data_IF_914944733301
#
_entry.id   IF_914944733301
#
_cell.length_a   1.000
_cell.length_b   1.000
_cell.length_c   1.000
_cell.angle_alpha   90.00
_cell.angle_beta   90.00
_cell.angle_gamma   90.00
#
_symmetry.space_group_name_H-M   'P 1'
#
loop_
_entity.id
_entity.type
_entity.pdbx_description
1 polymer ?
#
# COMPACT_ATOMS: atom_id res chain seq x y z
N UNK A 1 -27.93 -18.63 15.50
CA UNK A 1 -28.08 -19.84 14.59
C UNK A 1 -29.41 -19.39 13.76
N UNK A 2 -29.20 -19.47 12.35
CA UNK A 2 -30.20 -19.14 11.62
C UNK A 2 -31.12 -20.53 10.84
N UNK A 3 -32.16 -20.49 11.10
CA UNK A 3 -33.46 -22.20 11.02
C UNK A 3 -34.12 -21.74 9.68
N UNK A 4 -33.55 -20.76 8.61
CA UNK A 4 -34.31 -20.85 7.41
C UNK A 4 -33.66 -19.28 6.48
N UNK A 5 -33.87 -19.21 5.63
CA UNK A 5 -34.08 -17.88 4.53
C UNK A 5 -35.50 -17.52 4.03
N UNK A 6 -35.72 -16.56 4.21
CA UNK A 6 -37.00 -16.09 3.26
C UNK A 6 -36.40 -14.89 2.40
N UNK A 7 -37.27 -15.62 0.97
CA UNK A 7 -36.50 -14.94 -0.03
C UNK A 7 -37.89 -14.43 -1.16
N UNK A 8 -37.93 -13.76 -1.82
CA UNK A 8 -38.71 -13.17 -2.67
C UNK A 8 -38.06 -14.13 -4.42
N UNK A 9 -39.07 -14.31 -4.82
CA UNK A 9 -38.68 -14.37 -6.15
C UNK A 9 -39.34 -13.36 -7.30
N UNK A 10 -38.13 -12.75 -7.91
CA UNK A 10 -38.37 -11.60 -8.84
C UNK A 10 -39.31 -11.90 -9.64
N UNK A 11 -39.52 -13.36 -10.43
CA UNK A 11 -40.34 -13.63 -11.25
C UNK A 11 -41.79 -13.12 -11.36
N UNK A 12 -42.29 -13.98 -10.24
CA UNK A 12 -43.68 -13.68 -9.47
C UNK A 12 -43.88 -13.32 -8.25
N UNK A 13 -42.89 -12.20 -7.55
CA UNK A 13 -43.10 -11.93 -6.64
C UNK A 13 -43.68 -12.62 -5.22
N UNK A 14 -43.28 -14.29 -5.72
CA UNK A 14 -43.95 -15.08 -4.32
C UNK A 14 -43.36 -15.19 -3.19
N UNK A 15 -43.17 -15.40 -2.12
CA UNK A 15 -42.39 -15.44 -1.15
C UNK A 15 -41.95 -16.96 -0.74
N UNK A 16 -40.85 -17.47 -0.43
CA UNK A 16 -40.33 -18.66 0.39
C UNK A 16 -39.90 -18.57 1.33
N UNK A 17 -40.13 -19.74 1.72
CA UNK A 17 -39.07 -20.18 3.14
C UNK A 17 -38.26 -21.36 2.76
N UNK A 18 -37.08 -21.31 2.97
CA UNK A 18 -35.89 -22.36 2.81
C UNK A 18 -35.55 -22.60 4.10
N UNK A 19 -35.39 -23.88 4.49
CA UNK A 19 -35.28 -24.30 5.71
C UNK A 19 -33.65 -24.40 5.96
N UNK A 20 -32.44 -24.05 6.77
CA UNK A 20 -31.24 -24.05 6.70
C UNK A 20 -30.53 -23.90 7.80
N UNK A 21 -29.38 -24.19 8.27
CA UNK A 21 -28.84 -24.35 9.48
C UNK A 21 -27.65 -23.55 9.42
N UNK A 22 -27.32 -22.76 8.52
CA UNK A 22 -25.73 -21.82 8.17
C UNK A 22 -26.07 -21.45 6.91
N UNK A 23 -25.91 -20.51 7.04
CA UNK A 23 -25.86 -19.33 6.07
C UNK A 23 -24.38 -18.36 5.61
N UNK A 24 -23.68 -18.59 4.49
CA UNK A 24 -22.67 -17.93 4.54
C UNK A 24 -22.94 -16.07 3.85
N UNK A 25 -22.82 -15.14 3.79
CA UNK A 25 -22.76 -14.19 2.99
C UNK A 25 -21.61 -13.64 2.31
N UNK A 26 -21.67 -14.01 1.03
CA UNK A 26 -20.16 -13.70 0.15
C UNK A 26 -20.86 -12.92 -1.42
N UNK A 27 -21.48 -11.20 -0.73
CA UNK A 27 -21.68 -10.33 -1.83
C UNK A 27 -20.50 -9.39 -2.74
N UNK A 28 -19.12 -9.78 -2.48
CA UNK A 28 -17.86 -8.96 -2.38
C UNK A 28 -17.89 -7.94 -1.79
N UNK A 29 -16.38 -7.25 -1.63
CA UNK A 29 -15.61 -6.66 -1.15
C UNK A 29 -16.33 -5.06 -1.71
N UNK A 30 -16.76 -3.67 -0.90
CA UNK A 30 -17.03 -2.64 -0.98
C UNK A 30 -15.64 -1.75 -0.53
N UNK A 31 -14.47 -0.88 -1.00
CA UNK A 31 -13.69 0.01 -0.12
C UNK A 31 -14.02 0.97 0.33
N UNK A 32 -13.46 0.94 1.42
CA UNK A 32 -13.42 1.98 2.46
C UNK A 32 -12.92 3.31 1.58
N UNK A 33 -12.97 4.09 0.14
CA UNK A 33 -12.45 4.52 0.03
C UNK A 33 -13.50 5.72 -1.19
N UNK A 34 -14.70 5.87 -0.84
CA UNK A 34 -15.61 7.30 -1.46
C UNK A 34 -14.91 8.27 -1.14
N UNK A 35 -14.46 8.77 0.03
CA UNK A 35 -13.98 10.10 0.30
C UNK A 35 -12.55 10.64 -0.68
N UNK A 36 -11.98 9.43 -0.93
CA UNK A 36 -10.53 9.62 -1.98
C UNK A 36 -11.28 10.43 -3.46
N UNK A 37 -12.41 9.69 -3.89
CA UNK A 37 -13.01 10.19 -5.32
C UNK A 37 -12.09 11.52 -5.51
N UNK A 38 -11.63 12.34 -6.89
CA UNK A 38 -10.72 12.97 -7.31
C UNK A 38 -9.42 13.20 -6.25
N UNK A 39 -8.97 12.46 -6.16
CA UNK A 39 -7.43 12.69 -4.92
C UNK A 39 -7.01 12.11 -5.04
N UNK A 40 -7.53 10.41 -5.25
CA UNK A 40 -6.70 9.50 -5.83
C UNK A 40 -7.53 8.75 -6.92
N UNK A 41 -6.58 8.24 -8.37
CA UNK A 41 -7.15 7.11 -9.20
C UNK A 41 -7.87 5.60 -8.61
N UNK A 42 -9.38 5.41 -8.76
CA UNK A 42 -9.92 4.51 -8.24
C UNK A 42 -10.09 3.78 -9.47
N UNK A 43 -10.73 2.68 -9.60
CA UNK A 43 -11.13 1.48 -10.68
C UNK A 43 -12.47 1.91 -10.35
N UNK A 44 -13.80 1.29 -11.14
CA UNK A 44 -14.66 0.97 -11.36
C UNK A 44 -15.35 0.52 -9.96
N UNK A 45 -14.77 -0.27 -9.01
CA UNK A 45 -15.31 -0.86 -8.14
C UNK A 45 -14.80 -0.23 -6.61
N UNK A 46 -14.15 1.06 -7.23
CA UNK A 46 -13.71 2.14 -6.08
C UNK A 46 -12.50 1.62 -5.33
N UNK A 47 -11.27 0.75 -6.05
CA UNK A 47 -10.23 0.25 -5.45
C UNK A 47 -9.05 1.20 -5.58
N UNK A 48 -8.26 1.29 -4.92
CA UNK A 48 -6.83 2.30 -5.49
C UNK A 48 -5.87 1.72 -6.00
N UNK A 49 -6.24 2.05 -7.24
CA UNK A 49 -4.92 1.66 -8.79
C UNK A 49 -4.10 1.71 -7.99
N UNK A 50 -3.12 0.90 -7.56
CA UNK A 50 -1.67 1.21 -7.62
C UNK A 50 -0.27 0.09 -8.35
N UNK A 51 0.73 1.06 -7.96
CA UNK A 51 1.62 -0.24 -9.01
C UNK A 51 2.33 -1.41 -8.40
N UNK A 52 3.70 -1.96 -8.98
CA UNK A 52 3.89 -2.85 -8.21
C UNK A 52 4.53 -2.56 -6.62
N UNK A 53 4.90 -1.59 -6.59
CA UNK A 53 5.45 -0.98 -5.12
C UNK A 53 4.52 0.08 -4.07
N UNK A 54 3.03 -0.58 -4.88
CA UNK A 54 2.01 0.24 -4.07
C UNK A 54 2.00 1.41 -3.91
N UNK A 55 2.30 2.70 -5.27
CA UNK A 55 2.04 3.48 -5.42
C UNK A 55 1.19 3.81 -5.87
N UNK A 56 0.77 4.99 -5.53
CA UNK A 56 -0.74 5.47 -5.90
C UNK A 56 -0.45 6.82 -7.16
N UNK A 57 -1.58 7.26 -7.57
CA UNK A 57 -1.79 8.13 -8.68
C UNK A 57 -1.22 9.65 -8.08
N UNK A 58 -1.11 9.50 -6.69
CA UNK A 58 -0.75 10.67 -5.93
C UNK A 58 0.57 10.75 -5.28
N UNK A 59 1.39 11.37 -6.10
CA UNK A 59 3.01 10.88 -5.47
C UNK A 59 3.31 11.34 -3.53
N UNK A 60 3.61 10.32 -3.25
CA UNK A 60 4.16 10.05 -1.87
C UNK A 60 3.31 9.42 -1.05
N UNK A 61 1.87 8.97 -1.47
CA UNK A 61 1.00 8.51 -1.39
C UNK A 61 0.95 6.97 -1.60
N UNK A 62 0.63 6.16 -0.28
CA UNK A 62 1.23 4.33 -0.98
C UNK A 62 -0.43 3.81 -0.32
N UNK A 63 -0.10 2.27 -1.11
CA UNK A 63 -1.80 1.88 -0.37
C UNK A 63 -1.62 0.54 -0.39
N UNK A 64 -2.57 -0.44 0.13
CA UNK A 64 -1.79 -1.60 0.40
C UNK A 64 -3.10 -2.33 1.22
N UNK A 65 -3.23 -3.93 0.63
CA UNK A 65 -4.06 -4.50 0.65
C UNK A 65 -5.75 -4.73 0.29
N UNK A 66 -6.56 -4.69 0.83
CA UNK A 66 -7.84 -5.26 -0.02
C UNK A 66 -8.47 -3.75 -0.22
N UNK A 67 -7.79 -2.69 0.12
CA UNK A 67 -8.43 -1.55 -0.57
C UNK A 67 -8.04 -1.80 -1.71
N UNK A 68 -6.76 -1.69 -2.09
CA UNK A 68 -6.06 -1.58 -3.60
C UNK A 68 -6.49 -2.60 -4.86
N UNK A 69 -5.79 -2.60 -6.29
CA UNK A 69 -6.31 -3.29 -6.93
C UNK A 69 -5.38 -4.60 -7.09
N UNK A 70 -5.20 -5.13 -5.65
CA UNK A 70 -4.19 -6.48 -5.45
C UNK A 70 -5.30 -7.35 -5.54
N UNK A 71 -4.94 -8.64 -6.12
CA UNK A 71 -6.20 -9.67 -6.41
C UNK A 71 -6.04 -9.97 -4.37
N UNK A 72 -7.14 -11.55 -5.35
CA UNK A 72 -6.92 -12.77 -3.89
C UNK A 72 -7.49 -12.53 -2.61
N UNK A 73 -7.17 -11.25 -1.97
CA UNK A 73 -7.97 -10.17 -0.77
C UNK A 73 -7.70 -11.12 0.47
N UNK A 74 -6.19 -11.19 0.58
CA UNK A 74 -6.30 -12.23 1.43
C UNK A 74 -5.30 -12.16 2.67
N UNK A 75 -5.20 -12.39 4.08
CA UNK A 75 -4.64 -11.88 5.00
C UNK A 75 -2.79 -11.71 4.58
N UNK A 76 -2.23 -12.51 4.34
CA UNK A 76 -1.03 -12.67 4.09
C UNK A 76 -0.49 -11.42 3.06
N UNK A 77 -1.67 -11.68 2.34
CA UNK A 77 -0.97 -11.06 0.88
C UNK A 77 -1.19 -9.58 1.16
N UNK A 78 -2.15 -9.13 2.06
CA UNK A 78 -2.52 -7.37 2.38
C UNK A 78 -1.15 -7.08 3.63
N UNK A 79 -0.81 -8.23 4.10
CA UNK A 79 0.87 -7.94 4.93
C UNK A 79 1.42 -7.78 4.03
N UNK A 80 1.84 -8.60 2.99
CA UNK A 80 2.94 -8.44 2.33
C UNK A 80 2.66 -7.14 1.24
N UNK A 81 1.80 -6.92 0.76
CA UNK A 81 1.68 -5.94 0.12
C UNK A 81 1.75 -4.21 1.33
N UNK A 82 1.36 -4.71 2.41
CA UNK A 82 1.91 -3.70 3.34
C UNK A 82 3.19 -3.40 3.66
N UNK A 83 3.98 -4.35 3.92
CA UNK A 83 5.89 -4.52 3.82
C UNK A 83 6.42 -3.87 2.33
N UNK A 84 5.98 -3.86 1.49
CA UNK A 84 5.97 -3.60 0.31
C UNK A 84 5.48 -1.93 -0.06
N UNK A 85 4.69 -1.56 0.21
CA UNK A 85 4.33 0.00 0.44
C UNK A 85 4.69 0.83 1.16
N UNK A 86 4.94 0.24 2.67
CA UNK A 86 6.35 0.48 3.58
C UNK A 86 7.60 0.81 3.15
N UNK A 87 8.19 -0.17 2.56
CA UNK A 87 9.27 0.05 1.91
C UNK A 87 9.48 0.99 0.37
N UNK A 88 8.51 1.24 -0.37
CA UNK A 88 8.29 1.87 -1.39
C UNK A 88 8.00 3.62 -0.60
N UNK A 89 7.33 3.42 0.36
CA UNK A 89 7.16 4.76 0.71
C UNK A 89 8.80 5.44 1.59
N UNK A 90 9.55 4.39 2.03
CA UNK A 90 10.63 4.66 2.91
C UNK A 90 11.53 5.23 1.86
N UNK A 91 11.69 4.53 0.77
CA UNK A 91 12.71 4.67 -0.23
C UNK A 91 12.11 5.78 -1.23
N UNK A 92 11.19 6.15 -0.86
CA UNK A 92 10.59 7.71 -1.73
C UNK A 92 11.07 8.80 -1.29
N UNK A 93 10.68 8.40 0.51
CA UNK A 93 11.45 9.83 1.37
C UNK A 93 12.59 9.83 1.54
N UNK A 94 13.35 8.61 1.82
CA UNK A 94 14.84 8.91 1.62
C UNK A 94 15.30 10.09 0.55
N UNK A 95 14.99 9.53 -0.80
CA UNK A 95 15.12 10.11 -2.23
C UNK A 95 14.52 11.51 -1.82
N UNK A 96 13.33 12.06 -0.93
CA UNK A 96 13.46 13.42 -1.11
C UNK A 96 13.87 14.54 0.07
N UNK A 97 14.54 13.64 0.92
CA UNK A 97 14.88 14.42 1.76
C UNK A 97 16.19 15.44 0.93
N UNK A 98 16.24 16.63 0.70
CA UNK A 98 17.51 17.18 0.57
C UNK A 98 18.52 17.02 1.28
N UNK A 99 19.67 16.74 0.53
CA UNK A 99 21.12 16.27 1.26
C UNK A 99 20.93 17.63 1.69
N UNK A 100 20.92 18.33 2.88
CA UNK A 100 21.83 19.50 3.43
C UNK A 100 23.15 18.99 3.92
N UNK A 101 23.81 19.47 2.59
CA UNK A 101 25.40 20.01 2.64
C UNK A 101 25.69 20.93 3.76
N UNK A 102 25.92 20.22 5.29
CA UNK A 102 26.33 21.18 6.28
C UNK A 102 27.66 21.97 5.79
N UNK A 103 27.74 22.41 5.22
CA UNK A 103 28.61 23.31 4.63
C UNK A 103 28.95 24.58 6.08
N UNK A 104 28.62 24.41 7.34
CA UNK A 104 30.22 25.31 8.31
C UNK A 104 30.11 24.63 9.70
N UNK A 105 31.10 23.90 9.22
CA UNK A 105 32.10 23.81 10.73
C UNK A 105 33.70 24.07 10.01
N UNK A 106 34.01 25.57 9.94
CA UNK A 106 35.37 25.69 9.31
C UNK A 106 36.36 25.86 10.47
N UNK A 107 36.54 25.10 10.59
CA UNK A 107 37.89 24.24 11.30
C UNK A 107 39.22 25.23 11.13
N UNK A 108 39.57 26.15 11.51
CA UNK A 108 40.50 26.62 11.27
C UNK A 108 41.47 25.95 12.13
N UNK A 109 42.95 25.96 12.01
CA UNK A 109 44.45 25.60 12.11
C UNK A 109 44.50 23.79 11.94
N UNK A 110 44.89 23.20 10.83
CA UNK A 110 46.67 23.27 10.73
C UNK A 110 46.95 22.73 9.26
N UNK A 111 48.36 23.38 9.06
CA UNK A 111 48.99 23.22 8.03
C UNK A 111 49.69 21.84 7.56
N UNK A 112 49.84 21.72 6.35
CA UNK A 112 50.25 20.43 5.79
C UNK A 112 49.81 18.85 5.92
N UNK A 113 49.60 18.08 4.88
CA UNK A 113 50.05 17.93 3.47
C UNK A 113 49.03 17.14 2.92
N UNK A 114 49.26 17.13 1.52
CA UNK A 114 48.63 16.67 0.33
C UNK A 114 48.03 14.87 -0.10
N UNK A 115 47.35 14.05 0.57
CA UNK A 115 46.80 12.80 0.31
C UNK A 115 44.85 12.88 -0.43
N UNK A 116 45.47 12.41 -1.64
CA UNK A 116 44.02 12.25 -2.49
C UNK A 116 42.94 11.45 -1.20
N UNK A 117 41.68 12.39 -1.11
CA UNK A 117 40.54 11.66 -0.57
C UNK A 117 39.89 10.71 -1.80
N UNK A 118 40.24 9.24 -1.46
CA UNK A 118 39.24 8.62 -1.80
C UNK A 118 37.76 8.78 -1.46
N UNK A 119 36.72 8.79 -2.52
CA UNK A 119 35.51 8.83 -2.40
C UNK A 119 35.07 7.61 -1.19
N UNK A 120 34.69 7.61 -0.03
CA UNK A 120 33.75 6.99 0.51
C UNK A 120 32.71 7.01 0.05
N UNK A 121 32.62 5.40 -0.58
CA UNK A 121 31.00 4.78 -0.92
C UNK A 121 30.17 4.06 0.23
N UNK A 122 29.53 5.04 0.33
CA UNK A 122 28.58 4.71 1.47
C UNK A 122 27.29 3.63 -0.18
N UNK A 123 28.12 2.86 -0.25
CA UNK A 123 27.30 1.47 -0.45
C UNK A 123 26.86 0.87 0.54
N UNK A 124 25.43 1.15 0.52
CA UNK A 124 24.53 0.38 1.86
C UNK A 124 23.85 -0.79 0.48
N UNK A 125 24.92 -1.68 0.39
CA UNK A 125 24.52 -3.14 0.55
C UNK A 125 23.45 -3.87 0.84
N UNK A 126 22.07 -3.32 0.83
CA UNK A 126 21.39 -3.99 0.96
C UNK A 126 21.28 -5.46 0.81
N UNK A 127 21.84 -6.37 0.66
CA UNK A 127 22.13 -7.83 0.82
C UNK A 127 20.42 -7.78 0.96
N UNK A 128 19.68 -7.89 0.06
CA UNK A 128 18.72 -8.65 -0.27
C UNK A 128 18.48 -10.70 0.89
N UNK A 129 18.34 -10.39 1.77
CA UNK A 129 18.33 -11.81 2.66
C UNK A 129 17.03 -12.25 1.64
N UNK A 130 16.34 -13.01 0.96
CA UNK A 130 15.36 -13.87 0.38
C UNK A 130 14.44 -14.71 1.69
#
# INVERSE_FOLDING_TARGET
>A
VVSALTYIDQRDGTEHRLALEDLFVQIGLVPNTEWLKGTLELNAQGEIIVDAKGQTSLKGVFAAGDVTTTPFKQIIIAAGDGAKAALGAFDDLIRRTPQHGDSSFANKNHEGTNEASKPRNHSLELRKAA
#
